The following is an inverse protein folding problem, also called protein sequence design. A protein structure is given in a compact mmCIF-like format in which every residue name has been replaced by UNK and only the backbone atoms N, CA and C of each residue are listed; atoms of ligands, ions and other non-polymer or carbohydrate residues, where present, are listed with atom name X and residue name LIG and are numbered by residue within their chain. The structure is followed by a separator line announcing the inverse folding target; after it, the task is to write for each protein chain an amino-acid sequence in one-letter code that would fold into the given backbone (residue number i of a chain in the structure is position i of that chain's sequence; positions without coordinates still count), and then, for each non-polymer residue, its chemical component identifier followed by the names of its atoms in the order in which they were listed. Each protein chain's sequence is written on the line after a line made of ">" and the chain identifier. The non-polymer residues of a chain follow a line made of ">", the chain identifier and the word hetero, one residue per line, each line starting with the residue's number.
data_IF_889251136913
#
_entry.id   IF_889251136913
#
_cell.length_a   1.000
_cell.length_b   1.000
_cell.length_c   1.000
_cell.angle_alpha   90.00
_cell.angle_beta   90.00
_cell.angle_gamma   90.00
#
_symmetry.space_group_name_H-M   'P 1'
#
loop_
_entity.id
_entity.type
_entity.pdbx_description
1 polymer ?
#
# COMPACT_ATOMS: atom_id res chain seq x y z
N UNK A 1 22.97 -15.84 15.35
CA UNK A 1 22.61 -16.40 14.57
C UNK A 1 21.77 -15.39 13.64
N UNK A 2 22.48 -15.24 12.32
CA UNK A 2 22.51 -13.70 11.13
C UNK A 2 20.77 -13.95 11.11
N UNK A 3 20.01 -13.44 10.48
CA UNK A 3 18.85 -13.28 9.89
C UNK A 3 19.31 -13.69 8.57
N UNK A 4 19.01 -14.44 7.69
CA UNK A 4 19.27 -14.26 5.88
C UNK A 4 18.17 -13.74 5.98
N UNK A 5 17.78 -12.37 5.41
CA UNK A 5 16.69 -11.45 4.80
C UNK A 5 16.61 -11.73 3.64
N UNK A 6 15.45 -12.90 3.38
CA UNK A 6 15.00 -13.08 1.49
C UNK A 6 15.27 -11.96 0.81
N UNK A 7 15.90 -11.96 -0.33
CA UNK A 7 15.69 -10.42 -1.16
C UNK A 7 14.49 -10.07 -1.59
N UNK A 8 13.43 -10.67 -1.94
CA UNK A 8 11.81 -10.55 -1.96
C UNK A 8 11.62 -9.60 -0.95
N UNK A 9 11.86 -10.30 0.53
CA UNK A 9 11.22 -9.23 1.49
C UNK A 9 12.01 -7.91 1.61
N UNK A 10 13.41 -7.73 1.26
CA UNK A 10 14.08 -6.52 1.42
C UNK A 10 13.50 -5.53 0.25
N UNK A 11 12.99 -6.28 -1.54
CA UNK A 11 12.30 -5.47 -2.12
C UNK A 11 11.15 -4.82 -1.41
N UNK A 12 10.31 -5.69 -1.22
CA UNK A 12 9.19 -5.45 -0.90
C UNK A 12 8.84 -3.68 0.35
N UNK A 13 10.06 -3.84 1.26
CA UNK A 13 10.65 -3.21 2.16
C UNK A 13 10.98 -1.88 1.27
N UNK A 14 12.21 -2.01 0.35
CA UNK A 14 12.07 -0.79 -0.42
C UNK A 14 10.70 -0.06 -1.30
N UNK A 15 10.42 -0.92 -2.10
CA UNK A 15 9.03 -0.40 -2.52
C UNK A 15 8.24 0.33 -1.67
N UNK A 16 7.78 -0.09 -0.41
CA UNK A 16 6.91 0.63 0.75
C UNK A 16 7.60 1.63 1.36
N UNK A 17 8.65 1.68 1.59
CA UNK A 17 9.84 3.00 1.72
C UNK A 17 9.44 3.79 0.67
N UNK A 18 9.62 3.81 -0.34
CA UNK A 18 9.54 4.55 -1.73
C UNK A 18 8.11 5.23 -1.71
N UNK A 19 7.02 4.62 -1.22
CA UNK A 19 5.69 5.12 -1.36
C UNK A 19 5.32 5.46 -0.40
N UNK A 20 6.23 5.21 1.38
CA UNK A 20 5.95 6.12 2.15
C UNK A 20 6.48 8.05 2.31
N UNK A 21 7.42 7.52 1.45
CA UNK A 21 8.37 9.04 0.99
C UNK A 21 7.54 9.61 0.14
N UNK A 22 7.19 9.04 -0.75
CA UNK A 22 5.98 9.83 -2.15
C UNK A 22 5.05 10.37 -1.23
N UNK A 23 4.23 9.78 -0.03
CA UNK A 23 3.41 10.22 0.34
C UNK A 23 3.91 11.59 1.37
N UNK A 24 4.97 11.14 2.13
CA UNK A 24 4.89 12.45 2.78
C UNK A 24 5.86 13.90 2.15
N UNK A 25 6.28 13.58 1.02
CA UNK A 25 7.04 14.75 0.42
C UNK A 25 5.69 15.02 -0.74
N UNK A 26 4.14 14.72 -0.55
CA UNK A 26 3.42 15.13 -1.16
C UNK A 26 2.46 16.05 -0.46
N UNK A 27 2.59 15.11 0.77
CA UNK A 27 2.08 16.01 1.87
C UNK A 27 2.27 17.34 2.14
N UNK A 28 3.68 17.20 2.50
CA UNK A 28 4.57 18.73 2.22
C UNK A 28 4.48 19.59 1.44
N UNK A 29 4.54 19.33 0.16
CA UNK A 29 4.45 20.29 -1.07
C UNK A 29 3.02 20.86 -1.16
N UNK A 30 2.08 20.10 -0.74
CA UNK A 30 0.67 20.43 -1.16
C UNK A 30 0.40 21.36 0.35
N UNK A 31 0.86 20.97 1.87
CA UNK A 31 1.20 21.98 2.85
C UNK A 31 1.74 23.54 2.47
N UNK A 32 2.62 23.10 1.47
CA UNK A 32 3.54 24.13 1.14
C UNK A 32 3.15 25.05 0.07
N UNK A 33 2.21 24.47 -0.63
CA UNK A 33 1.53 25.76 -1.90
C UNK A 33 0.09 25.95 -0.56
N UNK A 34 -0.39 25.28 0.04
CA UNK A 34 -1.38 26.61 1.19
C UNK A 34 -0.73 27.30 1.63
N UNK A 35 0.37 27.63 2.27
CA UNK A 35 0.77 28.25 2.47
C UNK A 35 1.57 29.79 2.16
N UNK A 36 1.96 29.43 0.95
CA UNK A 36 2.43 30.63 -0.07
C UNK A 36 0.63 31.05 -0.88
N UNK A 37 -0.37 30.03 -0.88
CA UNK A 37 -1.26 30.96 -0.77
C UNK A 37 -2.44 31.84 0.01
N UNK A 38 -2.21 31.24 1.06
CA UNK A 38 -2.52 31.90 2.47
C UNK A 38 -1.41 33.27 3.01
N UNK A 39 -0.20 33.02 2.27
CA UNK A 39 0.96 34.27 2.38
C UNK A 39 0.56 35.67 1.06
N UNK A 40 0.30 35.20 0.04
CA UNK A 40 -0.17 35.79 -1.22
C UNK A 40 -1.40 36.65 -0.52
N UNK A 41 -2.80 35.87 0.12
CA UNK A 41 -3.74 36.59 0.30
C UNK A 41 -3.49 37.38 1.23
N UNK A 42 -2.88 37.35 2.41
CA UNK A 42 -1.93 38.04 3.05
C UNK A 42 -1.38 39.25 2.70
N UNK A 43 -0.62 39.23 2.31
CA UNK A 43 0.12 40.15 1.23
C UNK A 43 -0.74 41.07 0.64
N UNK A 44 -1.20 40.58 -0.16
CA UNK A 44 -2.76 41.40 -1.22
C UNK A 44 -3.36 42.08 -0.33
N UNK A 45 -3.76 41.39 0.90
CA UNK A 45 -4.80 42.41 1.69
C UNK A 45 -4.26 43.39 2.69
N UNK A 46 -2.83 43.31 2.61
CA UNK A 46 -2.40 44.23 3.50
C UNK A 46 -1.91 45.74 2.55
N UNK A 47 -1.74 44.88 1.32
CA UNK A 47 -1.19 46.20 0.35
C UNK A 47 -2.68 46.70 0.16
N UNK A 48 -3.73 46.25 0.25
CA UNK A 48 -5.20 47.06 -0.55
C UNK A 48 -5.69 47.85 0.51
N UNK A 49 -5.69 47.23 1.72
CA UNK A 49 -5.52 47.96 3.18
C UNK A 49 -5.28 49.46 3.60
N UNK A 50 -4.16 49.09 3.74
CA UNK A 50 -2.71 49.95 3.17
C UNK A 50 -3.48 51.54 2.05
N UNK A 51 -3.57 51.23 1.16
CA UNK A 51 -3.65 51.71 -0.18
C UNK A 51 -4.62 52.89 0.06
N UNK A 52 -5.74 51.81 0.57
CA UNK A 52 -6.87 52.65 0.70
C UNK A 52 -7.12 52.99 1.76
N UNK A 53 -6.38 53.31 2.88
CA UNK A 53 -6.15 53.61 4.35
C UNK A 53 -7.10 54.94 4.44
N UNK A 54 -7.43 56.03 3.64
CA UNK A 54 -7.99 57.35 3.85
C UNK A 54 -10.05 57.20 3.56
N UNK A 55 -10.14 55.94 2.53
CA UNK A 55 -11.67 56.01 2.16
C UNK A 55 -12.12 55.08 3.23
N UNK A 56 -11.07 54.23 3.78
CA UNK A 56 -11.72 52.98 4.90
C UNK A 56 -12.24 53.64 6.32
N UNK A 57 -11.04 54.89 6.42
CA UNK A 57 -10.45 55.27 8.22
C UNK A 57 -11.32 57.07 7.83
N UNK A 58 -11.70 57.53 7.10
CA UNK A 58 -12.51 58.29 7.02
C UNK A 58 -13.67 58.64 8.50
N UNK A 59 -13.13 60.18 9.23
CA UNK A 59 -14.66 59.88 10.08
C UNK A 59 -16.08 59.64 9.54
N UNK A 60 -16.51 60.34 8.36
CA UNK A 60 -17.69 60.26 7.81
C UNK A 60 -18.03 58.91 7.54
N UNK A 61 -17.13 57.96 7.11
CA UNK A 61 -17.20 56.49 6.71
C UNK A 61 -17.19 55.70 7.57
N UNK A 62 -16.73 55.77 9.09
CA UNK A 62 -16.79 55.32 10.38
C UNK A 62 -18.23 55.47 11.07
N UNK A 63 -18.92 57.07 10.94
CA UNK A 63 -19.60 57.56 11.19
C UNK A 63 -20.73 56.83 10.85
N UNK A 64 -21.11 56.30 8.83
CA UNK A 64 -21.66 55.57 8.72
C UNK A 64 -21.82 54.07 8.43
N UNK A 65 -20.60 53.13 8.68
CA UNK A 65 -20.51 52.20 9.72
C UNK A 65 -21.20 51.95 11.00
N UNK A 66 -21.16 53.20 11.67
CA UNK A 66 -21.60 52.88 13.20
C UNK A 66 -22.97 53.22 12.75
N UNK A 67 -23.76 53.86 12.15
CA UNK A 67 -25.04 53.78 11.85
C UNK A 67 -25.62 52.85 11.24
N UNK A 68 -25.25 52.03 10.35
CA UNK A 68 -25.41 50.60 9.67
C UNK A 68 -25.99 49.89 10.55
N UNK A 69 -24.68 50.07 11.56
CA UNK A 69 -24.35 48.58 12.46
C UNK A 69 -25.82 48.59 13.63
N UNK A 70 -25.77 50.26 14.45
CA UNK A 70 -26.80 50.42 15.23
C UNK A 70 -28.31 49.91 14.66
N UNK A 71 -28.50 50.21 13.34
CA UNK A 71 -29.61 49.87 12.48
C UNK A 71 -29.95 48.30 12.66
N UNK A 72 -29.00 47.76 12.14
CA UNK A 72 -28.92 46.25 11.54
C UNK A 72 -29.03 45.45 13.19
N UNK A 73 -28.53 46.16 14.12
CA UNK A 73 -28.71 45.41 15.41
C UNK A 73 -27.56 44.44 15.85
N UNK A 74 -26.88 43.79 14.84
CA UNK A 74 -25.54 42.75 14.57
C UNK A 74 -24.37 43.36 13.92
N UNK A 75 -23.32 42.34 14.70
CA UNK A 75 -22.34 42.70 13.48
C UNK A 75 -22.59 42.12 11.54
N UNK A 76 -22.23 43.47 11.31
CA UNK A 76 -22.44 44.03 9.90
C UNK A 76 -20.97 43.45 9.28
N UNK A 77 -21.07 41.86 7.81
CA UNK A 77 -19.83 41.75 6.85
C UNK A 77 -20.74 42.42 5.70
N UNK A 78 -19.71 42.97 5.03
CA UNK A 78 -19.41 43.10 3.66
C UNK A 78 -18.81 42.26 2.72
N UNK A 79 -19.15 41.44 1.73
CA UNK A 79 -18.21 40.53 0.93
C UNK A 79 -17.98 41.09 -0.26
N UNK A 80 -17.26 41.38 -1.33
CA UNK A 80 -16.94 41.69 -2.13
C UNK A 80 -16.10 41.32 -3.11
N UNK A 81 -15.85 41.13 -4.79
CA UNK A 81 -15.06 41.27 -5.33
C UNK A 81 -14.46 43.33 -5.54
N UNK A 82 -12.91 42.74 -5.15
CA UNK A 82 -12.28 44.15 -4.79
C UNK A 82 -11.07 44.36 -6.04
N UNK A 83 -11.19 45.17 -7.05
CA UNK A 83 -10.21 45.34 -8.22
C UNK A 83 -8.69 45.11 -8.00
N UNK A 84 -8.73 46.20 -6.62
CA UNK A 84 -7.10 46.61 -6.16
C UNK A 84 -6.88 45.78 -4.99
N UNK A 85 -7.46 44.53 -4.91
CA UNK A 85 -7.27 43.19 -4.01
C UNK A 85 -6.79 42.02 -4.91
N UNK A 86 -7.64 41.82 -6.24
CA UNK A 86 -7.19 40.73 -7.27
C UNK A 86 -6.04 41.46 -7.89
N UNK A 87 -5.88 42.99 -7.86
CA UNK A 87 -4.69 42.84 -8.62
C UNK A 87 -3.30 42.69 -7.97
N UNK A 88 -3.06 42.67 -6.90
CA UNK A 88 -2.48 42.49 -5.63
C UNK A 88 -1.89 41.07 -5.97
N UNK A 89 -2.72 40.89 -5.70
CA UNK A 89 -2.22 39.22 -5.61
C UNK A 89 -1.17 38.57 -6.80
N UNK A 90 -0.33 37.35 -6.35
CA UNK A 90 0.80 37.56 -7.14
C UNK A 90 0.07 36.12 -8.30
N UNK A 91 -0.21 35.21 -7.31
CA UNK A 91 -0.46 33.83 -7.81
C UNK A 91 -1.89 34.37 -9.06
N UNK A 92 -1.79 34.15 -10.22
CA UNK A 92 -3.02 34.66 -11.38
C UNK A 92 -4.43 33.82 -11.23
N UNK A 93 -4.12 32.62 -11.03
CA UNK A 93 -5.54 31.71 -10.56
C UNK A 93 -6.18 31.62 -9.56
N UNK A 94 -5.56 32.72 -8.39
CA UNK A 94 -6.56 33.62 -7.78
C UNK A 94 -7.51 34.67 -7.89
N UNK A 95 -7.06 35.59 -8.75
CA UNK A 95 -7.64 36.48 -9.00
C UNK A 95 -9.17 36.43 -9.47
N UNK A 96 -9.34 35.20 -10.10
CA UNK A 96 -11.35 35.06 -10.10
C UNK A 96 -11.61 34.83 -9.39
N UNK A 97 -11.11 34.26 -8.55
CA UNK A 97 -11.81 33.41 -6.86
C UNK A 97 -11.50 33.64 -5.89
N UNK A 98 -11.03 35.40 -6.09
CA UNK A 98 -10.81 36.13 -4.68
C UNK A 98 -11.58 37.09 -4.16
N UNK A 99 -12.50 37.18 -2.84
CA UNK A 99 -13.17 38.32 -2.28
C UNK A 99 -12.46 39.43 -1.20
N UNK A 100 -12.71 40.26 -0.77
CA UNK A 100 -12.47 40.70 0.17
C UNK A 100 -13.86 40.61 0.98
N UNK A 101 -13.56 40.57 2.21
CA UNK A 101 -14.72 40.78 3.44
C UNK A 101 -14.04 42.07 4.45
N UNK A 102 -14.87 42.66 4.59
CA UNK A 102 -14.79 43.76 6.01
C UNK A 102 -15.87 43.57 7.12
N UNK A 103 -15.42 43.19 7.67
CA UNK A 103 -16.43 43.21 9.00
C UNK A 103 -16.50 44.31 9.77
N UNK A 104 -17.52 44.88 10.58
CA UNK A 104 -17.74 46.02 11.32
C UNK A 104 -18.06 45.74 12.66
N UNK A 105 -17.40 45.75 13.99
CA UNK A 105 -17.31 45.32 15.09
C UNK A 105 -17.28 46.30 15.92
N UNK A 106 -18.47 45.94 17.23
CA UNK A 106 -18.51 47.20 18.64
C UNK A 106 -17.21 46.44 19.25
N UNK A 107 -16.75 47.70 19.78
CA UNK A 107 -15.78 47.96 20.76
C UNK A 107 -15.97 46.75 21.88
N UNK A 108 -15.56 45.80 22.16
CA UNK A 108 -15.55 44.49 22.85
C UNK A 108 -16.05 43.29 22.69
N UNK A 109 -16.66 43.57 21.46
CA UNK A 109 -17.40 42.29 20.42
C UNK A 109 -16.02 41.18 20.41
N UNK A 110 -16.42 39.48 21.17
CA UNK A 110 -15.03 38.91 21.20
C UNK A 110 -14.84 38.58 19.83
N UNK A 111 -13.69 38.69 19.37
CA UNK A 111 -12.91 37.86 18.22
C UNK A 111 -13.10 36.11 17.56
N UNK A 112 -14.28 35.92 18.56
CA UNK A 112 -14.80 34.27 18.41
C UNK A 112 -15.70 34.54 17.04
N UNK A 113 -16.21 35.46 16.54
CA UNK A 113 -16.91 35.99 15.18
C UNK A 113 -16.67 35.29 14.11
N UNK A 114 -15.15 34.95 14.10
CA UNK A 114 -14.17 34.36 13.05
C UNK A 114 -13.77 33.03 12.64
N UNK A 115 -14.43 32.23 13.00
CA UNK A 115 -14.07 30.85 12.83
C UNK A 115 -14.48 30.35 11.48
N UNK A 116 -15.98 30.80 11.57
CA UNK A 116 -16.44 30.20 10.06
C UNK A 116 -16.03 30.42 9.16
N UNK A 117 -14.84 29.56 8.32
CA UNK A 117 -14.19 29.56 7.49
C UNK A 117 -14.94 28.98 6.51
N UNK A 118 -15.65 29.59 5.33
CA UNK A 118 -17.09 28.86 4.27
C UNK A 118 -16.04 27.43 3.91
N UNK A 119 -16.72 26.66 3.81
CA UNK A 119 -16.42 25.51 3.40
C UNK A 119 -15.91 25.35 1.91
N UNK A 120 -14.22 24.85 1.99
CA UNK A 120 -13.12 24.82 0.56
C UNK A 120 -13.18 26.06 0.23
N UNK A 121 -13.27 27.76 0.93
CA UNK A 121 -12.74 28.60 0.59
C UNK A 121 -10.75 28.60 2.24
N UNK A 122 -9.91 29.10 1.13
CA UNK A 122 -8.87 29.73 2.53
C UNK A 122 -8.86 30.90 2.67
N UNK A 123 -8.58 31.36 3.58
CA UNK A 123 -8.73 32.93 4.25
C UNK A 123 -7.50 33.20 4.52
N UNK A 124 -7.39 34.13 4.36
CA UNK A 124 -6.14 35.32 4.97
C UNK A 124 -6.11 35.07 6.39
N UNK A 125 -5.11 35.51 6.94
CA UNK A 125 -4.83 36.35 8.55
C UNK A 125 -5.96 37.44 8.43
N UNK A 126 -6.52 37.84 9.45
CA UNK A 126 -7.49 38.82 9.89
C UNK A 126 -6.71 40.17 10.00
N UNK A 127 -7.05 41.72 9.47
CA UNK A 127 -6.47 42.49 9.69
C UNK A 127 -7.15 43.01 10.65
N UNK A 128 -6.93 43.22 11.52
CA UNK A 128 -8.04 43.92 13.05
C UNK A 128 -7.27 45.85 12.80
N UNK A 129 -7.82 46.74 12.73
CA UNK A 129 -7.83 48.35 12.67
C UNK A 129 -8.84 49.05 13.89
N UNK A 130 -7.98 49.83 14.64
CA UNK A 130 -8.68 50.11 15.79
C UNK A 130 -9.38 51.35 15.43
N UNK A 131 -10.20 51.79 15.28
CA UNK A 131 -10.37 53.62 15.58
C UNK A 131 -9.63 54.53 16.46
N UNK A 132 -9.13 54.66 16.39
CA UNK A 132 -8.08 55.97 17.28
C UNK A 132 -8.98 57.12 17.83
N UNK A 133 -9.41 57.73 16.49
CA UNK A 133 -10.23 59.11 16.34
C UNK A 133 -10.84 59.23 17.92
N UNK A 134 -10.84 60.30 18.68
CA UNK A 134 -11.10 60.33 19.92
C UNK A 134 -13.09 61.06 19.69
N UNK A 135 -13.59 61.03 18.39
CA UNK A 135 -14.84 61.19 17.97
C UNK A 135 -15.42 60.02 17.51
N UNK A 136 -15.25 59.07 17.23
CA UNK A 136 -15.69 57.74 16.24
C UNK A 136 -15.92 56.67 17.56
N UNK A 137 -16.68 56.93 18.08
CA UNK A 137 -17.24 55.42 19.14
C UNK A 137 -16.95 54.15 18.77
N UNK A 138 -15.77 53.91 19.17
CA UNK A 138 -14.88 52.45 19.83
C UNK A 138 -15.62 50.98 18.49
N UNK A 139 -15.13 51.73 17.48
CA UNK A 139 -15.25 50.80 16.81
C UNK A 139 -13.92 49.49 16.11
N UNK A 140 -14.40 48.39 15.29
CA UNK A 140 -12.88 47.90 15.29
C UNK A 140 -13.79 47.26 13.88
N UNK A 141 -12.44 47.64 13.06
CA UNK A 141 -12.62 47.28 11.61
C UNK A 141 -11.91 46.07 11.49
N UNK A 142 -12.55 45.10 10.81
CA UNK A 142 -11.63 43.91 10.34
C UNK A 142 -11.72 43.36 8.70
N UNK A 143 -10.38 43.37 8.05
CA UNK A 143 -10.58 42.98 7.13
C UNK A 143 -9.96 41.28 7.18
N UNK A 144 -10.59 40.55 6.00
CA UNK A 144 -10.09 39.47 5.54
C UNK A 144 -10.09 39.05 4.37
N UNK A 145 -8.85 38.40 3.56
CA UNK A 145 -9.66 37.92 2.42
C UNK A 145 -9.97 36.33 2.21
N UNK A 146 -10.84 35.64 1.25
CA UNK A 146 -11.05 34.61 0.94
C UNK A 146 -10.99 34.46 -0.73
N UNK A 147 -10.19 33.28 -0.85
CA UNK A 147 -10.14 33.01 -2.16
C UNK A 147 -10.87 31.00 -2.09
N UNK A 148 -11.79 31.16 -2.87
CA UNK A 148 -12.08 29.51 -3.25
C UNK A 148 -11.19 28.43 -3.69
N UNK A 149 -10.72 27.85 -3.33
CA UNK A 149 -9.58 26.83 -3.84
C UNK A 149 -9.89 25.76 -3.54
N UNK A 150 -10.51 25.08 -4.27
CA UNK A 150 -10.53 23.30 -5.19
C UNK A 150 -9.11 22.77 -4.47
N UNK A 151 -9.39 21.35 -4.49
CA UNK A 151 -7.82 20.80 -3.63
C UNK A 151 -7.49 20.48 -5.35
N UNK A 152 -8.08 20.51 -6.91
CA UNK A 152 -7.12 20.42 -7.37
C UNK A 152 -6.53 21.74 -8.03
N UNK A 153 -6.68 22.66 -7.71
CA UNK A 153 -6.36 24.17 -7.52
C UNK A 153 -5.30 23.96 -6.95
N UNK A 154 -5.26 23.72 -5.82
CA UNK A 154 -4.07 23.80 -5.04
C UNK A 154 -2.75 22.56 -5.29
N UNK A 155 -3.45 21.63 -5.89
CA UNK A 155 -2.75 20.58 -6.45
C UNK A 155 -1.72 21.31 -7.57
N UNK A 156 -2.23 21.65 -8.75
CA UNK A 156 -2.14 22.09 -9.84
C UNK A 156 -1.07 23.47 -9.37
N UNK A 157 -1.12 24.45 -8.24
CA UNK A 157 -0.64 25.18 -7.88
C UNK A 157 0.62 24.77 -7.18
N UNK A 158 0.33 23.09 -6.47
CA UNK A 158 2.33 22.17 -5.91
C UNK A 158 2.68 21.82 -6.82
N UNK A 159 4.02 21.64 -6.06
CA UNK A 159 4.95 21.43 -7.18
C UNK A 159 5.55 19.70 -7.08
N UNK A 160 4.67 19.08 -7.45
CA UNK A 160 4.62 17.57 -7.17
C UNK A 160 5.51 16.60 -8.11
N UNK A 161 6.55 17.26 -8.39
CA UNK A 161 7.47 16.65 -9.33
C UNK A 161 8.60 15.64 -8.49
N UNK A 162 8.77 16.03 -7.10
CA UNK A 162 9.23 14.87 -6.57
C UNK A 162 8.56 13.98 -5.59
N UNK A 163 7.38 14.04 -5.08
CA UNK A 163 6.66 12.80 -5.27
C UNK A 163 5.94 11.92 -6.29
N UNK A 164 5.92 12.59 -7.54
CA UNK A 164 5.69 11.63 -8.66
C UNK A 164 6.44 10.98 -9.26
N UNK A 165 7.97 11.36 -9.09
CA UNK A 165 8.84 10.84 -9.31
C UNK A 165 9.32 9.73 -8.72
N UNK A 166 9.06 9.82 -7.26
CA UNK A 166 8.98 8.44 -6.11
C UNK A 166 8.26 7.62 -6.27
N UNK A 167 6.94 7.81 -7.07
CA UNK A 167 5.90 7.00 -6.81
C UNK A 167 6.26 6.31 -8.34
N UNK A 168 6.73 6.92 -9.40
CA UNK A 168 6.87 6.57 -10.54
C UNK A 168 8.39 5.24 -10.54
N UNK A 169 8.83 5.79 -9.33
CA UNK A 169 10.33 4.72 -9.21
C UNK A 169 9.74 3.86 -8.48
N UNK A 170 8.46 3.75 -7.66
CA UNK A 170 8.36 3.16 -6.61
C UNK A 170 7.26 2.06 -7.57
N UNK A 171 6.76 2.39 -8.62
CA UNK A 171 5.55 1.15 -9.29
C UNK A 171 6.78 0.67 -10.34
N UNK A 172 7.77 1.22 -11.08
CA UNK A 172 8.51 0.66 -11.97
C UNK A 172 9.48 -0.48 -11.12
N UNK A 173 10.03 -0.12 -9.89
CA UNK A 173 10.81 -0.85 -8.80
C UNK A 173 9.80 -2.36 -8.59
N UNK A 174 8.80 -1.98 -8.27
CA UNK A 174 7.79 -3.10 -7.47
C UNK A 174 7.10 -3.83 -8.73
N UNK A 175 6.78 -3.35 -10.17
CA UNK A 175 6.74 -4.11 -11.38
C UNK A 175 7.55 -4.84 -11.96
N UNK A 176 9.32 -4.18 -11.79
CA UNK A 176 10.12 -4.81 -12.30
C UNK A 176 10.60 -6.22 -11.21
N UNK A 177 10.25 -6.15 -9.84
CA UNK A 177 10.44 -7.07 -9.24
C UNK A 177 9.65 -8.14 -8.70
N UNK A 178 7.91 -7.82 -9.15
CA UNK A 178 6.79 -8.61 -9.28
C UNK A 178 7.03 -9.18 -10.64
N UNK A 179 7.20 -8.94 -11.89
CA UNK A 179 7.74 -9.54 -13.54
C UNK A 179 9.12 -10.42 -13.17
N UNK A 180 10.33 -10.13 -12.29
CA UNK A 180 11.19 -10.55 -11.99
C UNK A 180 11.12 -12.05 -11.10
N UNK A 181 10.58 -11.90 -10.28
CA UNK A 181 10.28 -12.93 -9.58
C UNK A 181 9.06 -14.10 -10.26
N UNK A 182 7.97 -13.26 -10.81
CA UNK A 182 6.51 -14.32 -11.54
C UNK A 182 7.26 -14.84 -12.69
N UNK A 183 8.35 -14.49 -13.61
CA UNK A 183 9.39 -14.98 -14.47
C UNK A 183 9.86 -16.05 -14.16
N UNK A 184 10.59 -15.73 -13.08
CA UNK A 184 11.33 -16.92 -12.02
C UNK A 184 11.14 -17.91 -11.57
N UNK A 185 9.77 -17.78 -11.29
CA UNK A 185 8.54 -18.78 -10.63
C UNK A 185 8.31 -19.19 -11.57
N UNK A 186 8.02 -19.14 -12.74
CA UNK A 186 7.61 -19.62 -14.19
C UNK A 186 9.06 -20.46 -14.81
N UNK A 187 9.98 -19.98 -14.43
CA UNK A 187 11.02 -20.57 -14.92
C UNK A 187 12.16 -21.59 -14.23
N UNK A 188 11.91 -21.14 -13.14
CA UNK A 188 12.43 -22.56 -11.99
C UNK A 188 11.07 -23.69 -11.61
N UNK A 189 9.77 -23.77 -11.75
CA UNK A 189 9.04 -24.44 -12.58
C UNK A 189 9.55 -25.59 -13.52
N UNK A 190 10.77 -25.18 -14.00
CA UNK A 190 11.50 -25.98 -15.14
C UNK A 190 12.90 -26.28 -14.77
N UNK A 191 13.56 -25.67 -13.68
CA UNK A 191 14.85 -25.93 -13.34
C UNK A 191 15.09 -25.40 -11.42
N UNK A 192 14.98 -26.00 -10.61
CA UNK A 192 15.98 -26.19 -9.69
C UNK A 192 15.64 -25.21 -8.51
N UNK A 193 15.17 -26.46 -7.28
CA UNK A 193 15.19 -25.70 -5.83
C UNK A 193 14.25 -24.82 -5.27
N UNK A 194 12.69 -25.59 -5.17
CA UNK A 194 12.00 -25.57 -3.77
C UNK A 194 12.61 -27.17 -3.41
N UNK A 195 12.45 -26.84 -1.87
CA UNK A 195 13.04 -28.25 -1.06
C UNK A 195 11.59 -28.85 -1.11
N UNK A 196 11.22 -29.24 -2.55
CA UNK A 196 9.65 -30.52 -2.39
C UNK A 196 10.82 -31.67 -1.73
N UNK A 197 9.95 -32.14 -0.82
CA UNK A 197 10.04 -33.63 -0.20
C UNK A 197 10.32 -34.43 -0.78
N UNK A 198 11.62 -34.46 -1.54
CA UNK A 198 12.17 -35.79 -2.79
C UNK A 198 12.76 -36.92 -1.78
N UNK A 199 12.42 -38.02 -1.78
CA UNK A 199 12.85 -38.96 -1.05
C UNK A 199 13.81 -39.93 -1.70
N UNK A 200 14.90 -39.78 -1.78
CA UNK A 200 15.92 -40.55 -2.56
C UNK A 200 16.01 -42.07 -2.15
N UNK A 201 16.22 -42.89 -2.96
CA UNK A 201 16.93 -44.51 -2.49
C UNK A 201 17.43 -45.25 -3.66
N UNK A 202 18.77 -45.20 -3.90
CA UNK A 202 19.19 -45.42 -5.22
C UNK A 202 19.19 -44.47 -6.48
N UNK A 203 18.48 -44.83 -7.34
CA UNK A 203 18.41 -43.66 -8.52
C UNK A 203 16.64 -43.70 -8.74
N UNK A 204 15.77 -44.26 -7.58
CA UNK A 204 14.79 -43.66 -7.96
C UNK A 204 14.37 -42.52 -6.78
N UNK A 205 13.26 -41.41 -7.20
CA UNK A 205 13.42 -40.47 -5.98
C UNK A 205 11.18 -39.99 -5.62
N UNK A 206 11.12 -40.44 -4.69
CA UNK A 206 9.36 -40.01 -4.38
C UNK A 206 9.31 -38.75 -4.58
N UNK A 207 8.06 -37.96 -4.79
CA UNK A 207 7.66 -36.69 -4.71
C UNK A 207 6.86 -37.03 -3.72
N UNK A 208 6.77 -36.64 -2.31
CA UNK A 208 5.36 -36.87 -1.49
C UNK A 208 4.60 -35.61 -2.19
N UNK A 209 4.61 -34.39 -2.84
CA UNK A 209 3.76 -33.55 -3.23
C UNK A 209 2.78 -33.96 -4.53
N UNK A 210 3.56 -34.76 -5.30
CA UNK A 210 2.71 -35.17 -6.52
C UNK A 210 2.17 -36.51 -6.50
N UNK A 211 2.38 -37.39 -5.26
CA UNK A 211 2.41 -38.82 -5.04
C UNK A 211 3.07 -39.61 -6.34
N UNK A 212 4.29 -39.20 -6.27
CA UNK A 212 4.86 -39.80 -8.17
C UNK A 212 6.11 -40.63 -7.38
N UNK A 213 6.57 -41.45 -8.42
CA UNK A 213 8.28 -41.91 -8.59
C UNK A 213 8.63 -41.21 -9.67
N UNK A 214 10.08 -40.95 -9.52
CA UNK A 214 10.84 -40.58 -10.58
C UNK A 214 11.90 -41.25 -10.94
N UNK A 215 12.39 -41.77 -12.17
CA UNK A 215 13.33 -42.49 -12.70
C UNK A 215 14.42 -41.59 -12.41
N UNK A 216 15.90 -41.53 -12.99
CA UNK A 216 17.16 -40.97 -13.00
C UNK A 216 16.67 -40.50 -14.18
N UNK A 217 16.03 -40.52 -15.22
CA UNK A 217 15.80 -39.97 -16.61
C UNK A 217 15.18 -38.74 -16.01
N UNK A 218 14.21 -38.28 -15.02
CA UNK A 218 13.29 -37.80 -14.04
C UNK A 218 11.54 -38.01 -14.97
N UNK A 219 11.70 -39.67 -15.38
CA UNK A 219 10.58 -40.34 -16.17
C UNK A 219 9.70 -40.86 -15.25
N UNK A 220 8.22 -40.26 -14.97
CA UNK A 220 7.33 -40.88 -14.19
C UNK A 220 6.83 -42.14 -14.39
N UNK A 221 7.07 -42.75 -13.07
CA UNK A 221 7.14 -44.01 -13.28
C UNK A 221 5.27 -44.15 -12.62
N UNK A 222 5.30 -45.18 -13.92
CA UNK A 222 3.68 -45.48 -14.19
C UNK A 222 3.27 -46.87 -12.84
N UNK A 223 2.77 -46.38 -12.29
CA UNK A 223 2.49 -47.52 -10.71
C UNK A 223 0.83 -47.78 -11.10
N UNK A 224 0.04 -48.18 -10.81
CA UNK A 224 -1.17 -48.50 -10.21
C UNK A 224 -1.51 -48.26 -8.48
N UNK A 225 -2.33 -47.62 -7.90
CA UNK A 225 -2.60 -46.81 -6.89
C UNK A 225 -1.97 -47.77 -5.67
N UNK A 226 -2.29 -49.31 -5.89
CA UNK A 226 -1.79 -50.27 -4.53
C UNK A 226 -0.51 -50.43 -5.13
N UNK A 227 0.12 -50.45 -6.20
CA UNK A 227 1.46 -50.45 -6.24
C UNK A 227 2.59 -49.42 -5.56
N UNK A 228 1.98 -47.66 -5.98
CA UNK A 228 2.29 -46.25 -5.51
C UNK A 228 2.42 -46.97 -3.81
N UNK A 229 1.48 -47.14 -3.16
CA UNK A 229 1.57 -47.11 -1.77
C UNK A 229 2.47 -48.29 -0.90
N UNK A 230 2.32 -49.44 -1.84
CA UNK A 230 3.31 -50.24 -1.29
C UNK A 230 4.58 -49.66 -1.34
N UNK A 231 5.12 -49.09 -2.43
CA UNK A 231 6.59 -48.33 -2.64
C UNK A 231 6.65 -47.14 -1.65
N UNK A 232 5.55 -46.59 -1.48
CA UNK A 232 5.37 -45.54 -0.71
C UNK A 232 5.62 -46.12 0.84
N UNK A 233 5.28 -47.13 1.18
CA UNK A 233 5.46 -47.97 2.41
C UNK A 233 7.13 -47.88 2.38
N UNK A 234 7.92 -48.70 1.11
CA UNK A 234 9.06 -49.08 1.62
C UNK A 234 9.91 -47.79 1.54
N UNK A 235 9.66 -46.57 1.08
CA UNK A 235 10.31 -45.20 1.19
C UNK A 235 10.46 -44.89 2.88
N UNK A 236 8.84 -44.68 3.36
CA UNK A 236 9.15 -44.40 4.47
C UNK A 236 9.00 -44.76 5.56
N UNK A 237 9.66 -46.38 5.27
CA UNK A 237 10.03 -47.06 6.39
C UNK A 237 11.95 -47.32 6.52
N UNK A 238 12.80 -47.01 7.59
CA UNK A 238 13.97 -46.37 7.61
C UNK A 238 14.62 -47.50 7.02
N UNK A 239 14.45 -48.74 7.11
CA UNK A 239 15.39 -49.89 7.06
C UNK A 239 15.07 -50.04 5.70
N UNK A 240 14.00 -50.12 5.28
CA UNK A 240 13.31 -50.27 3.61
C UNK A 240 12.89 -51.75 3.55
N UNK A 241 12.86 -52.10 4.78
CA UNK A 241 12.16 -53.57 4.86
C UNK A 241 10.77 -53.23 5.54
N UNK A 242 9.91 -54.34 5.20
CA UNK A 242 8.39 -54.39 5.45
C UNK A 242 7.96 -55.94 5.67
N UNK A 243 7.60 -56.22 6.81
CA UNK A 243 6.91 -57.42 7.25
C UNK A 243 5.32 -57.73 6.43
N UNK A 244 5.64 -59.05 5.92
CA UNK A 244 4.33 -59.30 4.93
C UNK A 244 2.93 -58.79 5.93
N UNK A 245 2.77 -59.29 7.40
CA UNK A 245 1.95 -58.99 8.42
C UNK A 245 1.74 -57.22 7.97
N UNK A 246 2.23 -56.48 8.37
CA UNK A 246 2.08 -54.90 8.13
C UNK A 246 1.74 -54.18 6.81
N UNK A 247 2.65 -55.22 5.58
CA UNK A 247 1.87 -54.73 4.51
C UNK A 247 0.27 -54.57 4.70
N UNK A 248 0.20 -56.38 4.67
CA UNK A 248 -1.23 -56.95 4.31
C UNK A 248 -2.50 -56.05 5.06
N UNK A 249 -2.22 -55.70 6.61
CA UNK A 249 -2.65 -54.81 7.42
C UNK A 249 -2.58 -53.70 7.29
N UNK A 250 -2.14 -52.47 6.71
CA UNK A 250 -2.03 -51.54 6.33
C UNK A 250 -3.05 -51.45 5.04
N UNK A 251 -2.66 -52.28 3.71
CA UNK A 251 -3.58 -52.69 2.48
C UNK A 251 -4.83 -53.18 2.29
N UNK A 252 -4.92 -53.75 3.25
CA UNK A 252 -6.25 -54.61 2.76
C UNK A 252 -6.51 -55.02 4.59
N UNK A 253 -6.76 -54.11 5.61
CA UNK A 253 -7.19 -54.48 6.93
C UNK A 253 -8.72 -55.18 6.66
N UNK A 254 -8.93 -56.06 7.19
CA UNK A 254 -9.95 -57.55 7.45
C UNK A 254 -9.92 -57.98 6.54
N UNK A 255 -9.20 -58.45 5.44
CA UNK A 255 -8.95 -59.39 4.75
C UNK A 255 -8.60 -60.49 5.58
N UNK A 256 -9.16 -61.98 5.24
CA UNK A 256 -8.70 -63.12 5.95
C UNK A 256 -7.68 -63.78 4.15
N UNK A 257 -6.80 -63.98 5.00
CA UNK A 257 -5.18 -64.63 4.38
C UNK A 257 -5.13 -63.57 2.67
N UNK A 258 -4.62 -62.13 2.94
CA UNK A 258 -4.14 -61.73 1.94
C UNK A 258 -2.52 -61.71 1.35
N UNK A 259 -2.13 -62.70 1.43
CA UNK A 259 -1.24 -63.40 1.16
C UNK A 259 -0.76 -63.61 -0.29
N UNK A 260 -1.57 -64.09 -0.71
CA UNK A 260 -1.52 -64.71 -2.27
C UNK A 260 -1.68 -63.57 -2.84
N UNK A 261 -2.54 -62.55 -2.67
CA UNK A 261 -3.06 -61.11 -3.06
C UNK A 261 -1.33 -59.99 -3.11
N UNK A 262 -1.08 -60.17 -1.88
CA UNK A 262 0.64 -59.52 -1.74
C UNK A 262 1.57 -59.99 -2.75
N UNK A 263 1.44 -61.20 -2.90
CA UNK A 263 2.64 -62.37 -3.46
C UNK A 263 1.84 -61.41 -4.87
N UNK A 264 1.02 -61.44 -5.83
CA UNK A 264 0.53 -60.84 -6.53
C UNK A 264 1.03 -59.67 -7.03
N UNK A 265 1.07 -58.90 -6.45
CA UNK A 265 1.10 -57.15 -6.50
C UNK A 265 2.79 -57.26 -6.26
N UNK A 266 3.60 -57.97 -5.33
CA UNK A 266 5.09 -58.32 -5.41
C UNK A 266 5.50 -58.56 -6.59
N UNK A 267 4.59 -59.43 -7.20
CA UNK A 267 5.32 -59.94 -8.30
C UNK A 267 5.22 -59.23 -9.65
N UNK A 268 4.08 -58.42 -9.62
CA UNK A 268 4.15 -57.54 -10.70
C UNK A 268 4.48 -56.49 -11.08
N UNK A 269 4.87 -55.35 -9.54
CA UNK A 269 5.51 -54.96 -9.02
C UNK A 269 7.18 -54.99 -9.35
N UNK A 270 7.42 -56.05 -8.93
CA UNK A 270 9.14 -56.24 -8.97
C UNK A 270 9.59 -55.98 -10.62
N UNK A 271 9.11 -56.48 -11.81
CA UNK A 271 9.78 -56.13 -13.24
C UNK A 271 9.60 -54.45 -12.94
N UNK A 272 8.42 -53.46 -12.64
CA UNK A 272 8.71 -52.22 -12.82
C UNK A 272 9.60 -51.17 -12.49
N UNK A 273 10.23 -52.26 -10.86
CA UNK A 273 10.54 -51.00 -9.99
C UNK A 273 12.02 -51.70 -10.65
N UNK A 274 12.46 -53.16 -10.55
CA UNK A 274 13.76 -53.32 -11.70
C UNK A 274 14.36 -52.81 -12.99
N UNK A 275 13.25 -53.06 -13.93
CA UNK A 275 13.41 -51.96 -15.00
C UNK A 275 13.74 -50.94 -15.35
N UNK A 276 12.91 -49.64 -14.68
CA UNK A 276 13.29 -48.52 -14.27
C UNK A 276 14.36 -48.22 -13.53
N UNK A 277 14.83 -48.91 -12.17
CA UNK A 277 15.86 -48.57 -11.34
C UNK A 277 16.97 -49.15 -11.37
N UNK A 278 17.95 -48.76 -10.43
CA UNK A 278 19.05 -50.02 -9.55
C UNK A 278 18.49 -50.68 -8.44
N UNK A 279 17.00 -50.41 -8.35
CA UNK A 279 16.43 -51.08 -7.21
C UNK A 279 16.54 -52.66 -7.49
N UNK A 280 16.23 -53.51 -6.05
CA UNK A 280 15.48 -54.52 -6.37
C UNK A 280 14.97 -54.98 -5.11
N UNK A 281 13.64 -55.74 -5.88
CA UNK A 281 12.67 -56.32 -4.07
C UNK A 281 13.54 -57.84 -4.15
N UNK A 282 13.76 -57.86 -2.47
CA UNK A 282 14.03 -59.24 -2.13
C UNK A 282 13.12 -59.86 -1.12
N UNK A 283 13.44 -61.35 -0.85
CA UNK A 283 12.40 -61.65 0.26
C UNK A 283 13.16 -62.11 0.72
N UNK A 284 13.07 -61.62 2.27
CA UNK A 284 13.69 -62.24 3.44
C UNK A 284 12.95 -63.40 4.28
N UNK A 285 13.20 -64.78 3.64
CA UNK A 285 12.79 -66.30 4.26
C UNK A 285 11.04 -66.41 4.84
N UNK A 286 10.81 -65.94 3.51
CA UNK A 286 9.15 -65.73 3.07
C UNK A 286 8.44 -64.88 4.55
N UNK A 287 9.10 -64.03 4.93
CA UNK A 287 8.71 -63.13 6.38
C UNK A 287 8.38 -61.72 6.06
N UNK A 288 9.01 -61.58 5.14
CA UNK A 288 9.27 -59.89 4.60
C UNK A 288 9.77 -59.54 3.22
N UNK A 289 9.41 -58.34 2.84
CA UNK A 289 10.19 -57.97 1.63
C UNK A 289 11.45 -56.89 2.14
N UNK A 290 12.29 -56.25 1.09
CA UNK A 290 12.84 -55.45 1.74
C UNK A 290 13.46 -54.70 -0.42
N UNK A 291 13.38 -53.72 -0.11
CA UNK A 291 14.15 -53.06 -1.26
C UNK A 291 15.63 -52.55 -0.80
N UNK A 292 16.42 -53.05 -1.90
CA UNK A 292 17.64 -52.93 -1.97
C UNK A 292 18.56 -52.55 -3.32
N UNK A 293 20.00 -51.85 -3.28
CA UNK A 293 20.17 -51.37 -4.57
C UNK A 293 20.96 -52.54 -4.81
N UNK A 294 20.57 -52.81 -6.36
CA UNK A 294 21.89 -53.95 -7.37
C UNK A 294 22.88 -53.36 -6.77
N UNK A 295 24.04 -54.00 -6.31
CA UNK A 295 25.45 -53.90 -6.76
C UNK A 295 25.72 -54.80 -7.96
#
# INVERSE_FOLDING_TARGET
>A
MKRKVSAANLSIAITFLLVLLSFGFGYRSYSQAEQRVVSDLNQALQRTVLQHKGLWLNADTIQTYAKLQEVMGTPVSVSGFHRAFTEALSITGLKDVSTLSLHILKKNAPATVFNEIPAGCLASDTLVWLSTTADASGLTLSFRGYARCSAAMLFSLSKQTIPATLLLAALLWGGFTFFYFHRHTKTNASNGQQQENFITFGNLSLSLQEACFYNEQQEKLKLTPMQYTLMEMFYLSSSHLLFKSDICQSLWPGKDNADETLYTLIRRLKPIVEDNSNLRITTDRGRAYGLEIKT
#
